data_IF_282446173262
#
_entry.id   IF_282446173262
#
_cell.length_a   1.000
_cell.length_b   1.000
_cell.length_c   1.000
_cell.angle_alpha   90.00
_cell.angle_beta   90.00
_cell.angle_gamma   90.00
#
_symmetry.space_group_name_H-M   'P 1'
#
loop_
_entity.id
_entity.type
_entity.pdbx_description
1 polymer ?
#
# COMPACT_ATOMS: atom_id res chain seq x y z
N UNK A 1 -7.18 -2.42 0.10
CA UNK A 1 -7.38 -0.72 -0.48
C UNK A 1 -6.82 -0.23 -0.50
N UNK A 2 -5.59 0.96 -0.80
CA UNK A 2 -4.69 1.97 -1.07
C UNK A 2 -4.87 2.62 -2.18
N UNK A 3 -3.92 3.59 -2.14
CA UNK A 3 -3.81 4.75 -3.57
C UNK A 3 -2.57 4.19 -3.86
N UNK A 4 -2.55 4.66 -5.19
CA UNK A 4 -1.49 4.43 -6.06
C UNK A 4 -1.51 4.83 -7.20
N UNK A 5 -0.44 5.64 -7.52
CA UNK A 5 -0.60 7.02 -8.95
C UNK A 5 -1.93 8.08 -8.83
N UNK A 6 -1.65 8.66 -7.61
CA UNK A 6 -3.25 9.31 -6.97
C UNK A 6 -4.34 8.47 -7.75
N UNK A 7 -4.36 7.27 -7.76
CA UNK A 7 -6.20 7.09 -7.80
C UNK A 7 -6.42 5.82 -6.52
N UNK A 8 -7.52 5.45 -6.49
CA UNK A 8 -8.00 4.17 -5.63
C UNK A 8 -7.77 3.06 -6.02
N UNK A 9 -7.01 2.50 -5.51
CA UNK A 9 -6.66 1.21 -5.98
C UNK A 9 -7.58 -0.26 -4.94
N UNK A 10 -7.81 -1.38 -5.54
CA UNK A 10 -8.60 -2.42 -3.98
C UNK A 10 -7.86 -3.72 -4.70
N UNK A 11 -7.23 -4.77 -3.90
CA UNK A 11 -6.51 -5.76 -4.19
C UNK A 11 -6.97 -7.00 -3.73
N UNK A 12 -7.06 -8.19 -3.79
CA UNK A 12 -7.56 -9.41 -3.43
C UNK A 12 -6.80 -10.09 -3.81
N UNK A 13 -6.63 -11.24 -2.77
CA UNK A 13 -6.07 -12.83 -3.17
C UNK A 13 -7.65 -13.85 -3.11
N UNK A 14 -7.67 -15.01 -4.17
CA UNK A 14 -8.55 -15.48 -3.72
C UNK A 14 -8.18 -16.81 -2.77
N UNK A 15 -8.94 -17.28 -2.33
CA UNK A 15 -9.00 -18.24 -1.27
C UNK A 15 -9.26 -19.49 -1.92
N UNK A 16 -9.57 -19.70 -2.92
CA UNK A 16 -9.98 -21.24 -4.05
C UNK A 16 -8.70 -21.13 -5.12
N UNK A 17 -8.63 -22.60 -5.61
CA UNK A 17 -7.85 -22.79 -7.18
C UNK A 17 -8.12 -22.37 -8.13
N UNK A 18 -8.24 -21.80 -9.04
CA UNK A 18 -6.38 -21.40 -8.68
C UNK A 18 -6.06 -20.00 -8.18
N UNK A 19 -5.16 -19.96 -7.10
CA UNK A 19 -4.54 -19.05 -6.42
C UNK A 19 -4.12 -17.30 -6.88
N UNK A 20 -4.53 -16.67 -7.42
CA UNK A 20 -4.89 -15.30 -7.80
C UNK A 20 -4.76 -14.32 -7.18
N UNK A 21 -3.39 -13.41 -7.00
CA UNK A 21 -3.86 -12.18 -7.07
C UNK A 21 -4.39 -11.36 -7.81
N UNK A 22 -5.30 -10.30 -7.84
CA UNK A 22 -6.81 -9.55 -8.68
C UNK A 22 -6.31 -7.63 -8.52
N UNK A 23 -6.29 -6.95 -9.28
CA UNK A 23 -6.11 -5.75 -9.16
C UNK A 23 -7.16 -4.71 -9.66
N UNK A 24 -7.33 -3.57 -8.76
CA UNK A 24 -9.00 -3.16 -9.26
C UNK A 24 -8.50 -1.90 -9.10
N UNK A 25 -8.91 -1.02 -10.44
CA UNK A 25 -9.21 0.66 -10.20
C UNK A 25 -10.70 0.96 -9.62
N UNK A 26 -10.29 1.96 -9.13
CA UNK A 26 -11.71 3.13 -9.39
C UNK A 26 -11.86 3.87 -10.23
N UNK A 27 -12.84 3.92 -10.87
CA UNK A 27 -13.65 4.44 -12.12
C UNK A 27 -13.50 5.97 -11.31
N UNK A 28 -13.40 7.05 -12.34
CA UNK A 28 -12.91 8.33 -12.16
C UNK A 28 -14.46 9.38 -11.93
N UNK A 29 -15.48 8.59 -11.92
CA UNK A 29 -17.29 8.72 -11.10
C UNK A 29 -17.19 8.44 -10.14
N UNK A 30 -16.13 7.39 -9.48
CA UNK A 30 -16.68 6.64 -8.31
C UNK A 30 -17.46 5.89 -8.03
N UNK A 31 -18.06 5.40 -9.35
CA UNK A 31 -19.43 4.36 -9.36
C UNK A 31 -18.83 2.97 -9.35
N UNK A 32 -17.83 2.34 -10.04
CA UNK A 32 -17.67 1.48 -9.91
C UNK A 32 -16.19 0.90 -9.30
N UNK A 33 -15.57 0.01 -9.24
CA UNK A 33 -14.34 -0.82 -9.97
C UNK A 33 -14.19 -1.61 -11.19
N UNK A 34 -12.62 -1.40 -11.74
CA UNK A 34 -12.47 -2.23 -13.16
C UNK A 34 -11.71 -3.38 -12.51
N UNK A 35 -11.68 -4.38 -13.46
CA UNK A 35 -10.48 -5.29 -13.17
C UNK A 35 -9.38 -4.74 -14.12
N UNK A 36 -7.96 -4.14 -13.62
CA UNK A 36 -6.60 -4.07 -14.15
C UNK A 36 -6.28 -5.13 -14.56
N UNK A 37 -5.61 -5.82 -13.30
CA UNK A 37 -4.36 -7.13 -13.80
C UNK A 37 -5.09 -8.15 -12.84
N UNK A 38 -4.55 -9.37 -13.31
CA UNK A 38 -5.12 -10.80 -12.37
C UNK A 38 -3.69 -11.82 -13.07
N UNK A 39 -3.18 -12.14 -11.67
CA UNK A 39 -1.49 -12.92 -11.95
C UNK A 39 -2.14 -14.11 -11.01
N UNK A 40 -1.65 -15.60 -11.74
CA UNK A 40 -1.76 -16.74 -11.15
C UNK A 40 -0.49 -17.10 -9.97
N UNK A 41 -0.54 -16.78 -8.56
CA UNK A 41 0.66 -16.98 -7.68
C UNK A 41 1.37 -18.26 -7.54
N UNK A 42 0.27 -19.45 -8.17
CA UNK A 42 0.60 -20.82 -8.11
C UNK A 42 2.19 -20.87 -8.86
N UNK A 43 2.00 -20.60 -9.87
CA UNK A 43 3.15 -20.50 -11.64
C UNK A 43 3.87 -19.59 -10.48
N UNK A 44 4.27 -18.28 -9.70
CA UNK A 44 5.15 -17.72 -9.67
C UNK A 44 6.05 -18.22 -8.53
N UNK A 45 4.87 -18.75 -7.55
CA UNK A 45 5.73 -19.12 -6.12
C UNK A 45 6.66 -20.40 -6.71
N UNK A 46 6.01 -21.39 -7.53
CA UNK A 46 6.73 -22.43 -8.06
C UNK A 46 7.96 -22.18 -8.78
N UNK A 47 8.21 -21.20 -9.50
CA UNK A 47 9.55 -21.06 -10.42
C UNK A 47 10.81 -20.04 -9.61
N UNK A 48 10.08 -19.30 -8.59
CA UNK A 48 11.00 -18.19 -8.34
C UNK A 48 11.68 -18.69 -7.11
N UNK A 49 11.18 -19.00 -6.21
CA UNK A 49 11.20 -19.15 -4.72
C UNK A 49 11.64 -20.67 -3.79
N UNK A 50 10.89 -21.64 -4.71
CA UNK A 50 10.94 -23.14 -4.06
C UNK A 50 10.29 -23.34 -3.04
N UNK A 51 9.59 -22.31 -2.20
CA UNK A 51 8.27 -22.24 -1.51
C UNK A 51 7.70 -22.92 -1.51
N UNK A 52 7.17 -24.52 -0.07
CA UNK A 52 6.42 -25.07 -0.17
C UNK A 52 5.07 -24.27 -1.43
N UNK A 53 4.30 -25.04 -1.99
CA UNK A 53 3.19 -24.27 -2.98
C UNK A 53 2.33 -24.03 -1.35
N UNK A 54 1.94 -22.84 -1.70
CA UNK A 54 0.98 -22.05 0.03
C UNK A 54 0.28 -23.38 0.38
N UNK A 55 0.29 -23.35 1.59
CA UNK A 55 -1.18 -24.02 2.48
C UNK A 55 -2.08 -22.55 2.93
N UNK A 56 -3.50 -22.68 2.00
CA UNK A 56 -4.46 -21.83 2.06
C UNK A 56 -4.13 -20.91 3.51
N UNK A 57 -4.00 -19.69 3.38
CA UNK A 57 -4.24 -18.16 4.00
C UNK A 57 -2.75 -18.10 4.53
N UNK A 58 -1.70 -18.59 4.10
CA UNK A 58 -0.39 -17.85 4.35
C UNK A 58 0.14 -16.44 3.33
N UNK A 59 -0.58 -16.64 2.34
CA UNK A 59 -0.55 -15.05 2.20
C UNK A 59 -1.51 -13.76 2.73
N UNK A 60 -0.76 -12.70 2.47
CA UNK A 60 -1.38 -11.75 2.89
C UNK A 60 -0.87 -10.52 2.54
N UNK A 61 -1.58 -9.51 1.89
CA UNK A 61 -1.14 -8.29 0.98
C UNK A 61 -0.91 -7.77 2.16
N UNK A 62 0.32 -7.01 1.89
CA UNK A 62 0.80 -6.10 2.86
C UNK A 62 0.73 -4.39 2.08
N UNK A 63 0.65 -4.45 1.29
CA UNK A 63 0.50 -2.83 0.38
C UNK A 63 0.39 -3.10 -1.11
N UNK A 64 -0.08 -2.21 -1.37
CA UNK A 64 0.04 -1.91 -3.23
C UNK A 64 0.89 -0.81 -3.19
N UNK A 65 2.02 -0.93 -4.13
CA UNK A 65 2.74 0.06 -3.98
C UNK A 65 2.24 1.59 -4.32
N UNK A 66 2.73 2.59 -4.00
CA UNK A 66 2.17 3.96 -3.62
C UNK A 66 2.62 4.77 -5.01
N UNK A 67 3.72 4.31 -5.80
CA UNK A 67 4.41 5.05 -7.15
C UNK A 67 3.93 3.97 -8.58
N UNK A 68 3.79 2.90 -7.92
CA UNK A 68 3.10 1.59 -8.74
C UNK A 68 2.13 0.86 -9.11
N UNK A 69 1.24 1.17 -9.65
CA UNK A 69 0.14 0.71 -9.29
C UNK A 69 -0.22 -1.36 -9.89
N UNK A 70 1.21 -1.62 -10.35
CA UNK A 70 1.19 -2.76 -11.01
C UNK A 70 1.67 -3.75 -9.54
N UNK A 71 2.68 -2.87 -9.24
CA UNK A 71 3.27 -3.46 -7.86
C UNK A 71 2.48 -3.72 -6.84
N UNK A 72 2.52 -5.11 -6.21
CA UNK A 72 1.80 -5.69 -4.78
C UNK A 72 2.67 -6.08 -3.72
N UNK A 73 3.02 -5.49 -2.82
CA UNK A 73 3.77 -6.62 -1.64
C UNK A 73 2.84 -7.53 -1.44
N UNK A 74 3.13 -9.07 -1.08
CA UNK A 74 2.47 -9.83 -0.59
C UNK A 74 3.25 -10.53 0.50
N UNK A 75 2.63 -11.29 1.72
CA UNK A 75 3.60 -11.87 2.72
C UNK A 75 3.57 -13.42 2.00
N UNK A 76 5.01 -14.20 1.81
CA UNK A 76 4.96 -15.76 1.95
C UNK A 76 5.46 -16.37 3.64
N UNK A 77 4.15 -16.45 3.67
CA UNK A 77 4.17 -16.92 5.42
C UNK A 77 4.54 -15.80 6.06
N UNK A 78 5.51 -16.14 7.32
CA UNK A 78 6.15 -15.05 7.87
C UNK A 78 7.79 -15.03 7.88
N UNK A 79 7.81 -15.56 6.56
CA UNK A 79 9.36 -15.62 6.18
C UNK A 79 9.62 -14.80 5.10
N UNK A 80 9.03 -13.95 4.57
CA UNK A 80 9.50 -12.99 3.66
C UNK A 80 8.27 -12.34 3.00
N UNK A 81 8.55 -10.89 2.32
CA UNK A 81 7.72 -10.33 1.84
C UNK A 81 8.06 -10.18 0.63
N UNK A 82 7.04 -10.58 -0.67
CA UNK A 82 7.50 -9.89 -1.97
C UNK A 82 7.02 -9.02 -2.47
N UNK A 83 7.77 -8.34 -3.28
CA UNK A 83 6.96 -7.79 -4.63
C UNK A 83 6.83 -8.20 -6.39
N UNK A 84 5.41 -8.41 -5.82
CA UNK A 84 5.02 -9.28 -6.93
C UNK A 84 4.37 -8.08 -8.33
N UNK A 85 5.15 -7.55 -9.76
CA UNK A 85 5.13 -6.82 -10.96
C UNK A 85 3.81 -7.87 -11.43
N UNK A 86 2.24 -7.07 -11.61
CA UNK A 86 1.68 -8.04 -11.90
C UNK A 86 0.97 -7.57 -13.33
N UNK A 87 1.68 -6.41 -14.26
CA UNK A 87 2.01 -6.63 -15.47
C UNK A 87 2.95 -7.34 -15.96
N UNK A 88 3.98 -7.50 -15.66
CA UNK A 88 4.53 -8.34 -16.08
C UNK A 88 4.77 -9.55 -15.68
N UNK A 89 3.89 -10.02 -14.58
CA UNK A 89 3.98 -11.23 -14.02
C UNK A 89 5.03 -11.85 -13.45
N UNK A 90 5.59 -11.46 -12.76
CA UNK A 90 6.60 -11.84 -12.11
C UNK A 90 7.45 -11.06 -10.37
N UNK A 91 8.27 -11.96 -9.84
CA UNK A 91 8.28 -11.53 -8.85
C UNK A 91 9.74 -10.32 -8.65
N UNK A 92 9.93 -8.82 -8.62
CA UNK A 92 10.39 -7.87 -8.67
C UNK A 92 11.59 -7.97 -7.38
N UNK A 93 11.12 -8.59 -6.34
CA UNK A 93 11.88 -8.55 -5.01
C UNK A 93 11.63 -9.65 -3.93
N UNK A 94 12.28 -10.04 -3.26
CA UNK A 94 12.41 -10.23 -1.85
C UNK A 94 13.12 -9.84 -0.50
N UNK A 95 12.25 -9.67 0.34
CA UNK A 95 12.21 -9.27 1.11
C UNK A 95 12.54 -10.00 2.74
N UNK A 96 13.24 -10.05 3.74
CA UNK A 96 13.08 -10.78 5.16
C UNK A 96 11.44 -9.97 5.65
N UNK A 97 11.07 -11.25 6.29
CA UNK A 97 9.60 -10.38 6.89
C UNK A 97 10.43 -10.17 8.26
N UNK A 98 9.80 -9.22 8.44
CA UNK A 98 10.01 -8.31 10.24
C UNK A 98 8.63 -7.96 10.36
N UNK A 99 8.52 -7.63 12.03
CA UNK A 99 7.49 -6.97 12.10
C UNK A 99 6.97 -5.63 12.44
N UNK A 100 8.64 -4.79 12.20
CA UNK A 100 8.62 -3.27 11.65
C UNK A 100 8.50 -3.06 10.44
N UNK A 101 8.05 -3.39 9.33
CA UNK A 101 8.43 -3.16 8.23
C UNK A 101 7.84 -1.65 8.04
N UNK A 102 8.64 -1.05 7.41
CA UNK A 102 8.29 0.42 7.35
C UNK A 102 8.57 0.70 5.96
N UNK A 103 7.09 0.65 5.29
CA UNK A 103 6.76 0.69 4.26
C UNK A 103 7.22 2.34 3.43
N UNK A 104 7.58 2.51 2.32
CA UNK A 104 7.97 3.62 2.01
C UNK A 104 6.50 4.63 1.72
N UNK A 105 6.46 5.43 2.58
CA UNK A 105 5.03 6.29 2.26
C UNK A 105 5.58 7.70 1.63
N UNK A 106 4.89 7.62 0.49
CA UNK A 106 4.85 8.83 0.01
C UNK A 106 4.37 10.06 0.54
N UNK A 107 4.71 11.05 0.72
CA UNK A 107 4.33 12.29 1.32
C UNK A 107 3.39 13.12 -0.16
N UNK A 108 2.46 13.22 0.08
CA UNK A 108 1.91 13.98 -0.94
C UNK A 108 2.36 15.15 -1.07
N UNK A 109 2.48 15.71 -2.49
CA UNK A 109 3.10 16.93 -2.57
C UNK A 109 2.86 18.07 -1.88
N UNK A 110 1.23 18.15 -1.65
CA UNK A 110 0.61 19.57 -1.05
C UNK A 110 1.09 19.27 0.58
N UNK A 111 1.31 17.97 1.50
CA UNK A 111 1.59 17.68 2.71
C UNK A 111 3.60 18.33 2.78
N UNK A 112 2.90 20.26 3.07
CA UNK A 112 4.09 20.91 3.10
C UNK A 112 5.11 20.46 4.73
N UNK A 113 5.82 19.40 4.41
CA UNK A 113 6.83 18.94 5.59
C UNK A 113 7.31 20.00 6.47
N UNK A 114 5.74 20.03 7.69
CA UNK A 114 6.03 21.33 8.80
C UNK A 114 7.00 20.30 9.82
N UNK A 115 8.11 21.18 10.41
CA UNK A 115 8.91 20.55 11.55
C UNK A 115 7.73 20.28 13.17
N UNK A 116 7.92 19.05 13.43
CA UNK A 116 7.16 19.16 14.90
C UNK A 116 7.92 19.60 15.70
N UNK A 117 6.59 20.67 16.45
CA UNK A 117 7.72 21.40 17.64
C UNK A 117 8.51 20.70 18.56
N UNK A 118 9.82 20.69 18.57
CA UNK A 118 10.23 20.09 19.15
C UNK A 118 10.11 20.24 20.83
N UNK A 119 9.71 19.71 22.03
CA UNK A 119 9.08 19.91 23.31
C UNK A 119 9.86 20.83 24.10
N UNK A 120 10.04 22.16 23.51
CA UNK A 120 10.83 23.09 23.98
C UNK A 120 9.57 23.82 25.09
N UNK A 121 9.79 23.57 26.29
CA UNK A 121 9.49 24.20 27.86
C UNK A 121 8.31 25.06 27.58
N UNK A 122 7.73 24.39 28.07
CA UNK A 122 6.32 25.00 28.55
C UNK A 122 6.46 26.38 28.56
N UNK A 123 5.95 27.40 27.81
CA UNK A 123 5.48 28.70 27.92
C UNK A 123 4.03 28.29 28.14
N UNK A 124 3.30 28.89 29.49
CA UNK A 124 1.48 28.65 29.55
C UNK A 124 1.72 30.03 28.48
N UNK A 125 0.45 30.15 27.51
CA UNK A 125 0.02 30.92 27.36
C UNK A 125 -1.62 31.10 26.30
N UNK A 126 -2.69 31.14 27.33
CA UNK A 126 -4.16 31.24 26.61
C UNK A 126 -4.55 30.03 25.32
N UNK A 127 -5.64 29.30 25.44
CA UNK A 127 -6.46 28.69 24.89
C UNK A 127 -6.86 29.25 23.57
N UNK A 128 -6.69 29.46 22.35
CA UNK A 128 -7.00 29.92 21.47
C UNK A 128 -8.41 28.87 20.82
N UNK A 129 -9.32 29.35 20.04
CA UNK A 129 -10.08 28.90 20.07
C UNK A 129 -10.02 28.18 18.42
N UNK A 130 -10.78 27.10 18.50
CA UNK A 130 -10.96 26.08 17.18
C UNK A 130 -11.08 27.52 16.09
N UNK A 131 -11.67 28.24 15.87
CA UNK A 131 -12.27 29.67 15.41
C UNK A 131 -10.77 30.41 14.46
N UNK A 132 -10.14 30.71 15.22
CA UNK A 132 -8.99 31.76 15.09
C UNK A 132 -7.99 30.83 14.52
N UNK A 133 -7.78 29.45 14.32
CA UNK A 133 -7.14 28.69 13.35
C UNK A 133 -7.64 28.63 12.12
N UNK A 134 -8.92 28.68 11.80
CA UNK A 134 -9.66 28.71 10.71
C UNK A 134 -9.56 29.98 9.49
N UNK A 135 -9.72 30.83 10.28
CA UNK A 135 -9.42 32.29 9.63
C UNK A 135 -8.33 32.53 8.40
N UNK A 136 -7.14 31.81 8.56
CA UNK A 136 -6.33 32.19 7.81
C UNK A 136 -6.34 31.51 6.29
N UNK A 137 -7.03 30.63 6.23
CA UNK A 137 -7.37 30.22 4.67
C UNK A 137 -7.49 31.05 3.27
N UNK A 138 -7.52 32.16 3.42
CA UNK A 138 -8.02 33.26 2.84
C UNK A 138 -7.29 34.48 2.35
N UNK A 139 -6.23 34.40 1.55
CA UNK A 139 -6.06 35.24 0.77
C UNK A 139 -4.72 34.90 -0.04
N UNK A 140 -4.61 35.01 -1.31
CA UNK A 140 -3.40 35.29 -2.31
C UNK A 140 -2.92 33.71 -2.23
#
# INVERSE_FOLDING_TARGET
MGVSEGRLRYVEVSQGEPFSLSSFVLDDEGSGWTLEHRVVLNKLWGSTMGLPLQERGSTRIVLIDPLNANVVYLTAHRIAVVAVDMDRQEVIGCYPYRNDLCMPCVLPPWLRSTRIPSAGKKYVEKNKTLADVLVRSHSH
#
